data_IF_738238754331
#
_entry.id   IF_738238754331
#
_cell.length_a   1.000
_cell.length_b   1.000
_cell.length_c   1.000
_cell.angle_alpha   90.00
_cell.angle_beta   90.00
_cell.angle_gamma   90.00
#
_symmetry.space_group_name_H-M   'P 1'
#
loop_
_entity.id
_entity.type
_entity.pdbx_description
1 polymer ?
#
# COMPACT_ATOMS: atom_id res chain seq x y z
N UNK A 1 15.07 -40.87 5.33
CA UNK A 1 14.39 -39.54 4.10
C UNK A 1 14.70 -38.44 4.83
N UNK A 2 15.23 -37.54 4.60
CA UNK A 2 15.18 -36.37 5.22
C UNK A 2 13.70 -35.58 4.69
N UNK A 3 13.07 -34.80 5.20
CA UNK A 3 12.08 -34.17 4.70
C UNK A 3 13.14 -32.95 4.38
N UNK A 4 12.94 -32.47 2.88
CA UNK A 4 13.59 -31.30 2.38
C UNK A 4 12.06 -30.60 2.92
N UNK A 5 12.59 -30.01 4.28
CA UNK A 5 11.76 -28.44 4.45
C UNK A 5 11.52 -27.77 3.14
N UNK A 6 10.18 -27.45 2.87
CA UNK A 6 10.08 -26.22 1.50
C UNK A 6 10.69 -25.23 1.94
N UNK A 7 11.08 -24.42 1.18
CA UNK A 7 11.39 -22.79 1.62
C UNK A 7 10.31 -22.03 1.92
N UNK A 8 9.14 -22.43 1.67
CA UNK A 8 8.38 -21.22 2.24
C UNK A 8 7.44 -21.86 3.31
N UNK A 9 7.67 -23.60 3.70
CA UNK A 9 7.11 -23.87 5.08
C UNK A 9 7.51 -23.29 6.44
N UNK A 10 8.08 -22.53 6.40
CA UNK A 10 9.03 -22.11 7.67
C UNK A 10 8.90 -20.43 7.35
N UNK A 11 7.88 -19.58 6.75
CA UNK A 11 7.84 -18.05 6.68
C UNK A 11 7.19 -17.60 8.05
N UNK A 12 6.70 -18.44 8.82
CA UNK A 12 5.85 -17.80 10.33
C UNK A 12 6.08 -19.04 10.86
N UNK A 13 5.63 -19.08 12.55
CA UNK A 13 6.41 -19.88 13.32
C UNK A 13 4.26 -20.37 14.05
N UNK A 14 3.89 -19.16 13.86
CA UNK A 14 2.35 -19.13 14.61
C UNK A 14 1.76 -18.05 14.52
N UNK A 15 0.37 -18.59 14.57
CA UNK A 15 -0.67 -17.38 14.43
C UNK A 15 -1.91 -17.85 15.26
N UNK A 16 -1.66 -16.60 16.55
CA UNK A 16 -2.60 -16.66 17.86
C UNK A 16 -3.33 -15.58 18.48
N UNK A 17 -4.73 -15.53 18.38
CA UNK A 17 -5.87 -14.64 18.82
C UNK A 17 -5.04 -15.00 20.32
N UNK A 18 -4.98 -13.32 20.84
CA UNK A 18 -4.53 -12.81 21.70
C UNK A 18 -5.87 -12.15 22.65
N UNK A 19 -6.25 -12.70 23.82
CA UNK A 19 -6.95 -11.97 24.55
C UNK A 19 -6.96 -11.19 25.70
N UNK A 20 -7.56 -10.38 26.05
CA UNK A 20 -7.42 -9.25 27.06
C UNK A 20 -7.67 -10.34 28.41
N UNK A 21 -8.05 -9.58 29.78
CA UNK A 21 -8.32 -10.30 30.91
C UNK A 21 -10.23 -10.36 31.09
N UNK A 22 -10.15 -9.63 30.16
CA UNK A 22 -12.10 -9.81 29.96
C UNK A 22 -12.43 -10.76 29.36
N UNK A 23 -11.24 -11.91 28.60
CA UNK A 23 -11.79 -12.33 27.09
C UNK A 23 -11.91 -12.05 26.14
N UNK A 24 -12.29 -10.61 25.99
CA UNK A 24 -12.62 -10.08 24.84
C UNK A 24 -10.99 -10.22 23.88
N UNK A 25 -11.36 -10.35 22.35
CA UNK A 25 -10.17 -11.00 21.62
C UNK A 25 -9.41 -9.14 21.51
N UNK A 26 -7.91 -9.41 22.14
CA UNK A 26 -7.35 -8.02 22.21
C UNK A 26 -6.68 -8.11 20.92
N UNK A 27 -5.94 -8.34 20.06
CA UNK A 27 -5.00 -8.94 18.88
C UNK A 27 -5.37 -10.56 17.97
N UNK A 28 -5.23 -10.35 16.97
CA UNK A 28 -4.42 -11.85 16.45
C UNK A 28 -3.15 -11.18 16.06
N UNK A 29 -1.90 -12.02 16.48
CA UNK A 29 -0.44 -11.84 16.49
C UNK A 29 -0.14 -13.20 15.72
N UNK A 30 0.49 -12.83 14.85
CA UNK A 30 1.13 -13.26 13.67
C UNK A 30 3.03 -13.75 14.11
N UNK A 31 3.21 -14.58 14.45
CA UNK A 31 4.67 -14.83 14.89
C UNK A 31 5.36 -15.26 13.21
N UNK A 32 6.69 -14.34 13.27
CA UNK A 32 7.62 -14.45 12.07
C UNK A 32 8.37 -15.80 12.68
N UNK A 33 8.92 -16.45 11.70
CA UNK A 33 10.02 -17.87 12.04
C UNK A 33 10.91 -17.19 13.46
N UNK A 34 11.36 -16.18 13.62
CA UNK A 34 12.37 -15.39 14.27
C UNK A 34 11.71 -15.23 15.78
N UNK A 35 10.60 -15.09 15.78
CA UNK A 35 9.42 -15.26 16.93
C UNK A 35 9.27 -13.48 17.16
N UNK A 36 9.21 -12.50 15.84
CA UNK A 36 8.59 -11.18 15.98
C UNK A 36 7.14 -11.45 15.84
N UNK A 37 6.58 -10.48 17.10
CA UNK A 37 4.98 -10.78 16.91
C UNK A 37 4.84 -9.61 15.99
N UNK A 38 4.01 -10.05 15.26
CA UNK A 38 3.32 -8.69 13.91
C UNK A 38 1.71 -8.58 14.11
N UNK A 39 0.80 -7.50 13.84
CA UNK A 39 -0.78 -7.26 13.86
C UNK A 39 -0.73 -6.75 12.88
N UNK A 40 -1.78 -7.51 11.55
CA UNK A 40 -1.89 -6.88 10.41
C UNK A 40 -3.53 -6.02 10.77
N UNK A 41 -3.27 -5.08 10.05
CA UNK A 41 -3.91 -4.38 9.63
C UNK A 41 -5.24 -3.66 8.22
N UNK A 42 -5.80 -3.76 8.12
CA UNK A 42 -6.41 -3.46 6.59
C UNK A 42 -6.53 -1.81 7.08
N UNK A 43 -6.34 -1.19 6.21
CA UNK A 43 -6.85 0.49 5.51
C UNK A 43 -7.12 0.64 4.45
N UNK A 44 -7.81 1.45 3.99
CA UNK A 44 -8.17 1.97 2.64
C UNK A 44 -6.84 3.16 2.96
N UNK A 45 -6.33 3.72 1.74
CA UNK A 45 -5.80 4.57 1.53
C UNK A 45 -6.45 5.94 1.83
N UNK A 46 -6.44 7.12 2.21
CA UNK A 46 -6.98 8.22 2.59
C UNK A 46 -7.43 9.07 1.24
N UNK A 47 -6.22 8.85 0.38
CA UNK A 47 -6.76 9.73 -1.26
C UNK A 47 -6.87 8.89 -2.24
N UNK A 48 -8.15 9.30 -2.76
CA UNK A 48 -8.61 8.89 -3.92
C UNK A 48 -7.89 9.38 -5.16
N UNK A 49 -7.94 7.80 -5.74
CA UNK A 49 -7.02 8.14 -7.41
C UNK A 49 -7.71 9.17 -8.20
N UNK A 50 -7.07 9.85 -8.88
CA UNK A 50 -7.42 11.32 -9.39
C UNK A 50 -8.10 12.27 -8.76
N UNK A 51 -8.03 12.68 -7.25
CA UNK A 51 -8.85 13.92 -6.56
C UNK A 51 -7.80 14.37 -7.35
N UNK A 52 -6.54 14.88 -7.26
CA UNK A 52 -5.94 16.14 -8.02
C UNK A 52 -5.06 16.84 -6.70
N UNK A 53 -5.47 16.20 -5.43
CA UNK A 53 -5.14 17.33 -4.32
C UNK A 53 -3.88 16.75 -3.46
N UNK A 54 -2.78 17.82 -3.96
CA UNK A 54 -1.79 17.97 -3.41
C UNK A 54 -1.83 17.52 -1.78
N UNK A 55 -2.48 18.20 -1.06
CA UNK A 55 -3.05 18.55 0.48
C UNK A 55 -2.98 17.21 1.06
N UNK A 56 -4.08 16.13 0.49
CA UNK A 56 -4.55 15.12 0.98
C UNK A 56 -2.94 14.16 1.14
N UNK A 57 -2.18 13.78 -0.23
CA UNK A 57 -1.05 13.00 -0.36
C UNK A 57 -0.15 13.43 1.17
N UNK A 58 0.28 15.19 1.18
CA UNK A 58 1.15 15.60 2.48
C UNK A 58 0.23 14.97 4.13
N UNK A 59 -1.02 15.39 4.00
CA UNK A 59 -1.61 15.11 4.87
C UNK A 59 -1.25 13.17 5.46
N UNK A 60 -1.59 12.71 4.51
CA UNK A 60 -1.12 10.86 4.87
C UNK A 60 0.09 10.92 4.96
N UNK A 61 0.88 11.59 4.15
CA UNK A 61 2.28 11.29 5.12
C UNK A 61 2.41 11.29 6.34
N UNK A 62 1.94 12.88 6.54
CA UNK A 62 1.91 13.24 8.06
C UNK A 62 1.22 12.13 8.98
N UNK A 63 0.25 11.63 8.75
CA UNK A 63 -0.16 10.21 9.45
C UNK A 63 0.64 9.08 9.60
N UNK A 64 1.13 8.67 8.63
CA UNK A 64 2.14 7.77 8.52
C UNK A 64 3.37 8.09 9.73
N UNK A 65 4.19 9.12 9.51
CA UNK A 65 4.91 9.67 10.20
C UNK A 65 4.32 9.65 11.78
N UNK A 66 3.10 9.95 12.09
CA UNK A 66 3.36 10.22 13.47
C UNK A 66 2.81 8.58 13.77
N UNK A 67 2.98 7.58 13.04
CA UNK A 67 2.57 5.91 13.29
C UNK A 67 4.15 5.68 13.64
N UNK A 68 5.12 6.16 12.66
CA UNK A 68 6.43 5.97 12.73
C UNK A 68 7.30 6.51 14.16
N UNK A 69 6.82 7.50 14.12
CA UNK A 69 7.17 8.24 15.66
C UNK A 69 6.72 7.50 17.04
N UNK A 70 5.34 7.51 17.04
CA UNK A 70 4.72 6.52 18.21
C UNK A 70 5.07 4.78 18.20
N UNK A 71 5.79 4.55 17.11
CA UNK A 71 6.32 3.32 17.32
C UNK A 71 7.47 3.21 17.73
N UNK A 72 8.41 3.95 17.33
CA UNK A 72 9.53 4.41 17.90
C UNK A 72 10.65 3.20 17.56
N UNK A 73 11.94 3.09 18.21
CA UNK A 73 12.78 1.93 18.25
C UNK A 73 12.54 0.93 18.40
N UNK A 74 13.15 -0.36 17.80
CA UNK A 74 12.82 -1.29 17.78
C UNK A 74 11.10 -1.94 17.53
N UNK A 75 10.56 -1.42 16.24
CA UNK A 75 9.23 -1.60 15.59
C UNK A 75 10.00 -1.38 14.44
N UNK A 76 8.82 -1.87 13.59
CA UNK A 76 9.14 -2.04 11.99
C UNK A 76 7.78 -1.38 11.61
N UNK A 77 7.34 -0.75 10.38
CA UNK A 77 5.93 -0.52 9.96
C UNK A 77 6.12 -1.22 8.54
N UNK A 78 5.43 -2.02 7.78
CA UNK A 78 5.22 -2.53 6.44
C UNK A 78 3.98 -2.44 6.01
N UNK A 79 4.56 -1.55 4.87
CA UNK A 79 3.05 -1.32 4.70
C UNK A 79 2.87 -2.50 3.51
N UNK A 80 1.72 -2.81 2.64
CA UNK A 80 1.32 -3.68 1.78
C UNK A 80 0.24 -2.92 0.86
N UNK A 81 0.39 -2.68 0.11
CA UNK A 81 -0.53 -2.42 -1.31
C UNK A 81 -0.85 -3.30 -2.09
N UNK A 82 -1.29 -4.09 -2.32
CA UNK A 82 -2.07 -5.34 -3.34
C UNK A 82 -3.26 -4.88 -4.07
N UNK A 83 -2.32 -4.81 -5.56
CA UNK A 83 -2.72 -3.89 -7.11
C UNK A 83 -3.35 -5.93 -7.59
N UNK A 84 -4.45 -6.02 -7.49
CA UNK A 84 -4.98 -7.34 -8.43
C UNK A 84 -6.39 -6.94 -9.42
N UNK A 85 -5.69 -7.98 -10.34
CA UNK A 85 -6.73 -7.92 -11.65
C UNK A 85 -7.94 -8.88 -11.23
N UNK A 86 -8.89 -7.91 -10.86
CA UNK A 86 -10.56 -8.84 -10.31
C UNK A 86 -11.11 -9.04 -11.81
N UNK A 87 -12.39 -9.69 -11.74
CA UNK A 87 -13.63 -9.34 -12.77
C UNK A 87 -14.88 -8.88 -11.92
N UNK A 88 -15.23 -8.07 -12.56
CA UNK A 88 -16.57 -7.05 -12.26
C UNK A 88 -17.65 -7.84 -11.92
N UNK A 89 -18.25 -8.31 -10.87
CA UNK A 89 -19.53 -9.15 -10.53
C UNK A 89 -20.55 -7.81 -9.88
N UNK A 90 -21.78 -8.48 -10.27
CA UNK A 90 -22.84 -7.71 -9.52
C UNK A 90 -24.08 -8.84 -9.35
N UNK A 91 -24.68 -9.03 -8.42
CA UNK A 91 -25.65 -9.79 -8.00
C UNK A 91 -26.79 -9.24 -8.54
N UNK A 92 -27.56 -10.10 -9.84
CA UNK A 92 -28.32 -9.85 -10.54
C UNK A 92 -29.89 -10.83 -9.85
N UNK A 93 -30.74 -10.11 -8.99
CA UNK A 93 -32.04 -10.73 -8.19
C UNK A 93 -33.26 -10.33 -9.93
N UNK A 94 -34.21 -11.28 -9.70
CA UNK A 94 -35.52 -11.08 -10.33
C UNK A 94 -36.27 -10.11 -10.11
N UNK A 95 -36.39 -9.11 -9.02
CA UNK A 95 -37.35 -8.40 -8.74
C UNK A 95 -36.44 -7.13 -9.27
N UNK A 96 -35.43 -6.88 -9.83
CA UNK A 96 -35.00 -5.68 -10.79
C UNK A 96 -35.19 -5.75 -12.24
N UNK A 97 -35.68 -4.68 -12.22
CA UNK A 97 -36.06 -3.97 -14.15
C UNK A 97 -35.44 -4.88 -14.46
N UNK A 98 -35.87 -4.76 -16.48
CA UNK A 98 -35.35 -5.54 -17.38
C UNK A 98 -33.78 -4.43 -17.60
N UNK A 99 -34.12 -3.71 -17.62
CA UNK A 99 -33.38 -2.35 -18.03
C UNK A 99 -31.74 -2.52 -16.67
N UNK A 100 -32.06 -2.18 -16.20
CA UNK A 100 -31.05 -2.42 -14.61
C UNK A 100 -30.46 -3.77 -14.83
N UNK A 101 -31.37 -4.97 -15.15
CA UNK A 101 -30.59 -6.21 -15.34
C UNK A 101 -29.60 -6.29 -15.96
N UNK A 102 -29.85 -5.93 -17.67
CA UNK A 102 -29.40 -5.51 -18.87
C UNK A 102 -28.09 -4.62 -18.78
N UNK A 103 -28.12 -3.66 -18.16
CA UNK A 103 -27.01 -2.99 -17.43
C UNK A 103 -26.10 -3.70 -16.58
N UNK A 104 -26.52 -4.50 -15.68
CA UNK A 104 -25.26 -5.33 -14.49
C UNK A 104 -24.47 -6.30 -15.45
N UNK A 105 -25.47 -7.08 -16.51
CA UNK A 105 -24.65 -8.15 -17.13
C UNK A 105 -23.77 -7.28 -18.30
N UNK A 106 -24.27 -6.11 -19.07
CA UNK A 106 -23.17 -5.69 -19.61
C UNK A 106 -21.73 -5.68 -19.27
N UNK A 107 -21.40 -5.12 -17.87
CA UNK A 107 -20.73 -4.87 -17.05
C UNK A 107 -20.14 -6.02 -16.75
N UNK A 108 -20.73 -7.55 -16.61
CA UNK A 108 -20.26 -8.31 -15.74
C UNK A 108 -19.08 -9.10 -16.63
N UNK A 109 -17.91 -9.48 -15.50
CA UNK A 109 -16.86 -10.04 -16.14
C UNK A 109 -15.66 -9.29 -16.49
N UNK A 110 -15.84 -7.62 -16.66
CA UNK A 110 -15.16 -6.60 -16.97
C UNK A 110 -13.99 -7.01 -15.96
N UNK A 111 -12.71 -6.93 -16.53
CA UNK A 111 -11.34 -6.75 -15.90
C UNK A 111 -11.55 -5.51 -15.10
N UNK A 112 -11.01 -5.42 -13.76
CA UNK A 112 -10.17 -4.07 -13.27
C UNK A 112 -9.57 -4.59 -12.19
N UNK A 113 -8.33 -3.33 -11.44
CA UNK A 113 -7.57 -3.52 -10.98
C UNK A 113 -7.93 -2.98 -9.56
N UNK A 114 -8.18 -4.24 -8.43
CA UNK A 114 -8.65 -3.46 -7.18
C UNK A 114 -7.56 -3.36 -6.34
N UNK A 115 -7.70 -2.17 -5.42
CA UNK A 115 -6.80 -2.33 -4.60
C UNK A 115 -6.82 -2.18 -3.16
N UNK A 116 -6.25 -3.14 -2.31
CA UNK A 116 -6.37 -3.58 -0.83
C UNK A 116 -5.05 -3.34 -0.14
N UNK A 117 -4.75 -2.53 0.78
CA UNK A 117 -4.03 -1.86 1.68
C UNK A 117 -3.97 -2.28 3.15
N UNK A 118 -2.70 -2.70 3.30
CA UNK A 118 -2.92 -3.40 4.89
C UNK A 118 -1.56 -2.93 5.41
N UNK A 119 -1.69 -2.32 7.10
CA UNK A 119 -0.39 -2.26 7.56
C UNK A 119 0.27 -2.99 8.43
N UNK A 120 1.29 -3.01 8.31
CA UNK A 120 1.69 -4.70 9.42
C UNK A 120 3.12 -4.33 10.14
N UNK A 121 2.86 -4.24 11.90
CA UNK A 121 3.60 -3.38 12.55
C UNK A 121 4.07 -4.63 13.60
N UNK A 122 5.27 -4.62 13.16
CA UNK A 122 6.31 -5.53 13.67
C UNK A 122 6.81 -5.14 14.97
N UNK A 123 7.35 -5.98 16.16
CA UNK A 123 7.64 -5.36 17.18
C UNK A 123 9.43 -6.61 16.78
N UNK A 124 10.69 -6.11 17.14
CA UNK A 124 11.89 -6.75 17.28
C UNK A 124 11.92 -7.48 18.18
N UNK A 125 12.27 -9.18 18.13
CA UNK A 125 12.46 -9.96 18.92
C UNK A 125 14.21 -9.85 19.27
N UNK A 126 14.20 -9.90 20.78
CA UNK A 126 15.68 -9.73 21.22
C UNK A 126 16.45 -10.75 20.87
N UNK A 127 17.44 -10.85 20.06
CA UNK A 127 18.12 -12.00 19.30
C UNK A 127 19.49 -12.14 20.54
N UNK A 128 19.31 -12.65 21.87
CA UNK A 128 19.94 -12.95 22.78
C UNK A 128 19.95 -14.31 23.06
N UNK A 129 21.04 -15.23 23.05
CA UNK A 129 21.19 -16.95 23.78
C UNK A 129 19.76 -17.08 24.63
N UNK A 130 19.40 -16.35 25.57
CA UNK A 130 17.98 -16.97 25.99
C UNK A 130 16.83 -16.36 26.01
N UNK A 131 16.02 -16.33 24.70
CA UNK A 131 14.91 -15.61 24.33
C UNK A 131 13.94 -15.90 25.81
N UNK A 132 13.86 -14.80 27.06
CA UNK A 132 13.12 -14.30 27.72
C UNK A 132 12.18 -13.45 27.74
N UNK A 133 11.06 -14.26 27.94
CA UNK A 133 9.71 -13.07 27.78
C UNK A 133 9.90 -12.29 28.92
N UNK A 134 9.49 -10.70 28.17
CA UNK A 134 9.15 -9.74 29.20
C UNK A 134 7.85 -9.36 29.25
N UNK A 135 7.14 -9.63 30.39
CA UNK A 135 5.45 -9.18 30.35
C UNK A 135 5.34 -7.40 30.00
N UNK A 136 6.42 -7.01 30.20
CA UNK A 136 5.95 -5.29 29.82
C UNK A 136 6.75 -4.87 28.90
N UNK A 137 7.45 -5.49 27.99
CA UNK A 137 7.38 -5.40 26.31
C UNK A 137 6.41 -6.31 25.42
N UNK A 138 5.53 -7.27 25.95
CA UNK A 138 4.75 -7.79 25.54
C UNK A 138 3.14 -7.27 25.47
N UNK A 139 3.27 -6.04 26.74
CA UNK A 139 2.16 -5.02 27.06
C UNK A 139 2.21 -3.93 26.23
N UNK A 140 3.85 -3.09 26.07
CA UNK A 140 3.81 -2.42 24.96
C UNK A 140 3.53 -2.30 23.84
N UNK A 141 4.10 -3.71 23.49
CA UNK A 141 3.04 -3.99 22.07
C UNK A 141 2.09 -3.34 21.59
N UNK A 142 0.73 -4.28 22.43
CA UNK A 142 -0.17 -3.98 22.23
C UNK A 142 -1.00 -2.46 22.39
N UNK A 143 -0.42 -1.62 23.38
CA UNK A 143 -0.56 -0.57 23.91
C UNK A 143 -0.06 0.07 22.23
N UNK A 144 1.18 -0.37 21.48
CA UNK A 144 1.67 0.66 20.49
C UNK A 144 0.60 -0.11 19.36
N UNK A 145 -0.08 -0.92 19.32
CA UNK A 145 -0.90 -1.44 18.14
C UNK A 145 -2.43 -0.29 18.44
N UNK A 146 -2.58 -0.42 19.56
CA UNK A 146 -3.73 0.47 19.75
C UNK A 146 -3.81 1.99 19.74
N UNK A 147 -2.39 3.03 19.94
CA UNK A 147 -2.22 3.97 19.62
C UNK A 147 -1.84 4.03 18.28
N UNK A 148 -2.03 3.15 17.50
CA UNK A 148 -1.32 3.12 15.75
C UNK A 148 -3.05 3.26 15.42
N UNK A 149 -3.78 2.03 15.90
CA UNK A 149 -5.42 2.45 15.51
C UNK A 149 -6.17 3.97 15.82
N UNK A 150 -6.11 4.21 17.22
CA UNK A 150 -6.74 5.87 17.21
C UNK A 150 -5.81 6.80 16.41
N UNK A 151 -4.96 6.74 15.92
CA UNK A 151 -3.97 7.43 14.82
C UNK A 151 -4.61 7.73 13.88
N UNK A 152 -5.17 6.55 13.18
CA UNK A 152 -5.34 6.17 12.07
C UNK A 152 -7.51 6.25 12.37
N UNK A 153 -7.55 6.35 13.64
CA UNK A 153 -9.36 6.91 13.86
C UNK A 153 -9.54 8.34 13.92
N UNK A 154 -8.95 9.48 14.48
CA UNK A 154 -8.62 10.57 14.86
C UNK A 154 -8.10 11.13 13.56
N UNK A 155 -7.64 10.60 12.58
CA UNK A 155 -7.58 11.30 10.82
C UNK A 155 -8.55 10.96 10.00
N UNK A 156 -9.33 9.60 10.62
CA UNK A 156 -10.95 9.19 10.21
C UNK A 156 -10.05 8.58 8.81
N UNK A 157 -9.34 7.88 8.49
CA UNK A 157 -8.68 6.89 8.00
C UNK A 157 -9.40 5.60 8.17
N UNK A 158 -10.04 4.72 7.26
CA UNK A 158 -10.88 3.93 7.40
C UNK A 158 -9.57 2.79 7.91
N UNK A 159 -10.03 1.61 8.68
CA UNK A 159 -8.96 0.31 9.00
C UNK A 159 -9.74 -0.22 10.16
N UNK A 160 -8.97 -1.52 10.21
CA UNK A 160 -9.70 -2.90 10.90
C UNK A 160 -8.72 -3.59 11.12
N UNK A 161 -8.78 -4.03 12.09
CA UNK A 161 -7.59 -5.70 12.92
C UNK A 161 -7.92 -6.78 11.97
N UNK A 162 -7.45 -7.52 10.95
CA UNK A 162 -8.05 -9.04 10.09
C UNK A 162 -7.99 -9.61 11.54
N UNK A 163 -9.49 -10.65 11.15
CA UNK A 163 -9.42 -11.80 12.28
C UNK A 163 -8.69 -12.59 12.08
N UNK A 164 -8.28 -14.06 12.99
CA UNK A 164 -7.85 -15.20 12.32
C UNK A 164 -7.39 -15.81 11.22
N UNK A 165 -8.69 -16.05 10.98
CA UNK A 165 -9.26 -16.27 9.30
C UNK A 165 -8.46 -15.62 8.09
N UNK A 166 -8.39 -14.85 8.07
CA UNK A 166 -8.89 -13.33 7.44
C UNK A 166 -7.34 -13.79 7.48
N UNK A 167 -6.31 -13.47 8.60
CA UNK A 167 -4.63 -13.43 8.28
C UNK A 167 -4.19 -14.49 7.95
N UNK A 168 -4.86 -15.60 8.31
CA UNK A 168 -4.56 -17.02 7.29
C UNK A 168 -4.89 -17.26 6.05
N UNK A 169 -5.68 -16.58 5.58
CA UNK A 169 -6.27 -16.23 4.22
C UNK A 169 -4.92 -15.72 3.24
N UNK A 170 -4.68 -14.71 3.91
CA UNK A 170 -3.87 -13.09 3.50
C UNK A 170 -2.52 -13.68 3.13
N UNK A 171 -2.19 -14.79 4.25
CA UNK A 171 -0.65 -15.17 4.17
C UNK A 171 -0.66 -16.27 3.20
N UNK A 172 -1.56 -17.19 3.12
CA UNK A 172 -1.83 -18.48 1.98
C UNK A 172 -1.88 -17.65 0.72
N UNK A 173 -2.72 -16.96 0.60
CA UNK A 173 -2.52 -15.85 -0.59
C UNK A 173 -1.72 -15.57 -1.27
N UNK A 174 -0.26 -14.86 -0.48
CA UNK A 174 0.84 -14.55 -0.84
C UNK A 174 1.27 -15.43 -1.17
N UNK A 175 1.83 -16.58 -0.28
CA UNK A 175 2.50 -17.91 -0.59
C UNK A 175 1.91 -18.17 -1.65
N UNK A 176 0.81 -18.50 -2.58
CA UNK A 176 0.20 -18.92 -3.33
C UNK A 176 0.50 -17.17 -4.77
N UNK A 177 0.67 -16.42 -4.07
CA UNK A 177 0.53 -14.75 -5.07
C UNK A 177 -0.14 -14.95 -5.96
N UNK A 178 -1.42 -15.27 -5.73
CA UNK A 178 -3.29 -14.76 -5.69
C UNK A 178 -3.83 -14.22 -5.23
N UNK A 179 -4.46 -13.12 -5.26
CA UNK A 179 -5.16 -12.35 -4.99
C UNK A 179 -6.29 -12.13 -5.15
N UNK A 180 -7.11 -12.82 -6.51
CA UNK A 180 -8.21 -13.05 -6.98
C UNK A 180 -9.31 -13.71 -6.12
N UNK A 181 -9.90 -13.11 -6.09
CA UNK A 181 -11.46 -13.46 -5.25
C UNK A 181 -11.76 -14.93 -5.65
N UNK A 182 -12.11 -16.21 -4.67
CA UNK A 182 -12.46 -17.13 -4.83
C UNK A 182 -11.30 -18.39 -4.21
N UNK A 183 -11.47 -19.37 -4.80
CA UNK A 183 -10.60 -20.59 -3.55
C UNK A 183 -9.33 -20.25 -4.99
N UNK A 184 -7.93 -20.79 -4.42
CA UNK A 184 -6.78 -20.66 -4.84
C UNK A 184 -6.08 -21.57 -4.48
N UNK A 185 -4.79 -22.50 -4.41
CA UNK A 185 -4.27 -23.75 -4.88
C UNK A 185 -2.99 -22.84 -4.96
N UNK A 186 -2.28 -23.53 -4.26
CA UNK A 186 -0.48 -23.35 -3.81
C UNK A 186 0.45 -24.27 -4.90
N UNK A 187 0.68 -23.26 -5.89
CA UNK A 187 1.39 -24.36 -6.60
C UNK A 187 2.73 -24.58 -6.65
N UNK A 188 3.70 -25.34 -7.19
CA UNK A 188 5.06 -25.90 -7.13
C UNK A 188 6.21 -24.62 -7.89
N UNK A 189 6.98 -23.55 -6.85
CA UNK A 189 7.46 -23.03 -7.55
C UNK A 189 9.11 -23.39 -7.86
N UNK A 190 9.59 -22.95 -9.08
CA UNK A 190 11.07 -22.70 -9.04
C UNK A 190 12.06 -21.34 -8.87
N UNK A 191 12.63 -21.12 -7.82
CA UNK A 191 13.19 -20.33 -8.04
C UNK A 191 14.28 -20.07 -8.90
N UNK A 192 14.76 -18.75 -9.67
CA UNK A 192 15.84 -18.49 -10.67
C UNK A 192 16.18 -17.07 -9.88
N UNK A 193 17.51 -17.03 -10.61
CA UNK A 193 17.98 -15.62 -10.56
C UNK A 193 17.05 -14.50 -10.32
N UNK A 194 16.52 -14.83 -11.70
CA UNK A 194 15.72 -12.67 -12.62
C UNK A 194 14.09 -13.09 -12.15
N UNK A 195 13.34 -14.65 -11.34
CA UNK A 195 12.57 -14.79 -11.20
C UNK A 195 12.07 -15.93 -10.34
N UNK A 196 11.15 -16.18 -9.80
CA UNK A 196 10.14 -16.50 -8.81
C UNK A 196 9.50 -17.58 -10.29
N UNK A 197 9.26 -18.92 -10.71
CA UNK A 197 8.53 -19.52 -11.46
C UNK A 197 7.43 -20.49 -10.53
N UNK A 198 5.89 -20.10 -10.60
CA UNK A 198 5.01 -20.24 -10.37
C UNK A 198 3.58 -21.07 -11.37
N UNK A 199 3.91 -22.47 -11.29
CA UNK A 199 3.03 -23.05 -12.31
C UNK A 199 3.56 -22.02 -13.90
N UNK A 200 2.25 -21.65 -14.62
CA UNK A 200 2.11 -20.95 -16.01
C UNK A 200 2.49 -19.34 -15.88
N UNK A 201 3.02 -19.62 -14.39
CA UNK A 201 2.63 -17.73 -13.98
C UNK A 201 4.55 -17.61 -13.30
N UNK A 202 5.19 -16.34 -13.45
CA UNK A 202 6.31 -15.84 -13.16
C UNK A 202 5.98 -14.60 -11.93
N UNK A 203 6.96 -14.59 -11.16
CA UNK A 203 6.59 -13.35 -9.84
C UNK A 203 7.89 -13.19 -9.78
N UNK A 204 8.34 -11.83 -10.15
CA UNK A 204 9.65 -10.98 -10.18
C UNK A 204 9.71 -9.94 -8.82
N UNK A 205 10.60 -9.48 -8.26
CA UNK A 205 11.41 -8.78 -7.41
C UNK A 205 11.43 -7.26 -8.25
N UNK A 206 10.73 -6.36 -7.85
CA UNK A 206 12.02 -5.01 -8.08
C UNK A 206 11.95 -4.32 -7.15
N UNK A 207 13.41 -4.61 -6.66
CA UNK A 207 13.88 -3.13 -5.54
C UNK A 207 13.85 -1.85 -6.28
N UNK A 208 13.02 -0.85 -5.52
CA UNK A 208 13.02 0.31 -6.36
C UNK A 208 14.00 1.38 -6.17
N UNK A 209 14.71 1.00 -4.99
CA UNK A 209 16.22 1.32 -4.94
C UNK A 209 17.49 0.33 -4.19
N UNK A 210 18.64 1.03 -5.62
CA UNK A 210 19.55 -0.10 -5.41
C UNK A 210 20.26 0.62 -4.11
N UNK A 211 21.03 -0.37 -3.15
CA UNK A 211 21.57 0.27 -1.81
C UNK A 211 23.18 0.12 -2.26
N UNK A 212 23.59 -0.52 -3.29
CA UNK A 212 25.02 -0.03 -3.67
C UNK A 212 25.12 0.96 -4.37
N UNK A 213 24.20 1.47 -5.20
CA UNK A 213 24.32 3.36 -6.23
C UNK A 213 23.12 3.50 -5.57
N UNK A 214 22.30 4.20 -4.82
CA UNK A 214 21.09 5.36 -4.57
C UNK A 214 21.00 6.47 -5.14
N UNK A 215 20.45 6.26 -6.67
CA UNK A 215 20.19 7.10 -7.27
C UNK A 215 18.64 7.27 -7.06
N UNK A 216 18.61 8.29 -6.84
CA UNK A 216 17.15 8.64 -6.15
C UNK A 216 17.18 10.93 -6.86
N UNK A 217 15.98 11.19 -6.74
CA UNK A 217 16.19 12.22 -7.12
C UNK A 217 16.66 12.99 -6.11
N UNK A 218 17.25 14.70 -6.32
CA UNK A 218 17.67 15.15 -5.37
C UNK A 218 16.68 16.05 -4.39
N UNK A 219 15.38 16.19 -5.26
CA UNK A 219 13.96 16.52 -4.07
C UNK A 219 13.20 15.31 -4.77
N UNK A 220 12.39 14.60 -3.12
CA UNK A 220 11.56 13.49 -3.47
C UNK A 220 10.24 14.22 -2.51
N UNK A 221 9.30 14.13 -3.35
CA UNK A 221 8.18 14.26 -2.14
C UNK A 221 6.83 13.44 -2.27
N UNK A 222 6.22 13.60 -1.77
CA UNK A 222 4.68 12.82 -1.06
C UNK A 222 3.94 12.41 -2.53
N UNK A 223 3.95 13.51 -3.92
CA UNK A 223 2.99 12.74 -4.66
C UNK A 223 4.30 13.73 -5.98
N UNK A 224 3.61 13.61 -6.99
CA UNK A 224 4.38 14.11 -8.05
C UNK A 224 3.22 15.24 -9.01
N UNK A 225 3.67 16.18 -9.73
CA UNK A 225 2.92 17.10 -10.78
C UNK A 225 2.65 16.65 -12.21
N UNK A 226 1.52 16.37 -12.26
CA UNK A 226 1.68 16.22 -14.06
C UNK A 226 1.00 17.15 -14.40
N UNK A 227 1.53 17.14 -15.86
CA UNK A 227 0.46 18.25 -16.59
C UNK A 227 -0.33 17.19 -17.33
N UNK A 228 -1.55 17.60 -17.34
CA UNK A 228 -2.69 17.27 -18.25
C UNK A 228 -3.18 18.51 -18.99
N UNK A 229 -3.71 18.41 -20.30
CA UNK A 229 -4.12 19.54 -20.67
C UNK A 229 -3.65 21.30 -20.32
N UNK A 230 -2.28 20.80 -20.17
CA UNK A 230 -1.85 22.59 -19.62
C UNK A 230 -2.36 22.60 -18.35
N UNK A 231 -2.92 21.70 -17.26
CA UNK A 231 -3.50 21.61 -15.99
C UNK A 231 -2.24 21.08 -15.14
N UNK A 232 -1.73 21.59 -14.29
CA UNK A 232 -0.84 20.93 -13.61
C UNK A 232 -1.32 19.97 -12.27
N UNK A 233 -1.62 18.91 -12.55
CA UNK A 233 -2.36 17.74 -11.46
C UNK A 233 -1.71 16.94 -10.47
N UNK A 234 -1.72 17.25 -8.91
CA UNK A 234 -1.44 16.06 -8.44
C UNK A 234 -1.79 14.40 -8.15
N UNK A 235 -0.33 13.82 -8.75
CA UNK A 235 -0.72 12.48 -8.30
C UNK A 235 0.18 11.49 -7.51
N UNK A 236 0.08 10.18 -6.63
CA UNK A 236 0.76 9.79 -6.14
C UNK A 236 2.20 9.15 -6.67
N UNK A 237 3.35 9.14 -6.60
CA UNK A 237 4.72 8.92 -7.07
C UNK A 237 4.60 7.69 -8.20
N UNK A 238 3.74 6.64 -7.50
CA UNK A 238 3.83 4.77 -8.19
C UNK A 238 2.42 5.02 -8.50
N UNK A 239 1.26 6.12 -9.06
CA UNK A 239 -0.22 5.75 -9.54
C UNK A 239 0.16 5.11 -10.54
N UNK A 240 1.11 4.67 -11.45
CA UNK A 240 1.49 3.71 -12.77
C UNK A 240 0.94 2.61 -12.49
N UNK A 241 0.97 2.11 -10.76
CA UNK A 241 1.36 0.67 -10.58
C UNK A 241 -0.35 0.25 -10.67
N UNK A 242 -1.50 0.85 -10.78
CA UNK A 242 -2.33 -0.14 -11.25
C UNK A 242 -3.05 -0.25 -13.02
N UNK A 243 -1.34 0.43 -13.77
CA UNK A 243 -2.07 0.08 -14.98
C UNK A 243 -0.80 -0.69 -15.70
N UNK A 244 -0.09 -1.05 -14.89
CA UNK A 244 1.43 -1.60 -15.56
C UNK A 244 0.56 -3.23 -16.12
N UNK A 245 0.95 -3.41 -17.33
CA UNK A 245 0.33 -3.74 -18.62
C UNK A 245 0.59 -5.87 -18.49
N UNK A 246 -0.37 -6.90 -18.76
CA UNK A 246 -0.10 -7.74 -18.73
C UNK A 246 -0.06 -8.82 -17.44
N UNK A 247 -0.37 -7.78 -16.47
CA UNK A 247 -0.05 -8.27 -14.77
C UNK A 247 -1.01 -9.27 -14.34
N UNK A 248 -1.05 -9.51 -13.49
CA UNK A 248 -2.37 -10.48 -12.87
C UNK A 248 -2.52 -9.86 -11.34
N UNK A 249 -1.42 -9.75 -10.58
CA UNK A 249 -1.06 -9.09 -9.05
C UNK A 249 0.01 -8.36 -8.96
N UNK A 250 0.43 -7.14 -8.67
CA UNK A 250 1.34 -6.27 -8.29
C UNK A 250 1.12 -6.12 -6.85
N UNK A 251 2.01 -6.32 -5.75
CA UNK A 251 1.95 -5.63 -4.66
C UNK A 251 3.60 -5.21 -4.15
N UNK A 252 2.74 -3.59 -3.70
CA UNK A 252 4.13 -2.91 -3.28
C UNK A 252 4.39 -2.80 -1.93
N UNK A 253 5.37 -3.33 -1.57
CA UNK A 253 5.83 -4.10 -0.08
C UNK A 253 6.58 -2.57 0.33
N UNK A 254 6.50 -1.70 0.99
CA UNK A 254 7.19 -0.50 1.90
C UNK A 254 7.66 -0.89 3.09
N UNK A 255 8.88 -0.68 3.51
CA UNK A 255 8.97 -1.31 4.92
C UNK A 255 9.81 -0.29 5.24
N UNK A 256 9.45 0.31 6.80
CA UNK A 256 10.55 1.22 7.01
C UNK A 256 10.95 0.31 9.14
N UNK A 257 12.17 -0.24 8.54
CA UNK A 257 12.64 -0.70 10.36
C UNK A 257 13.33 0.92 11.22
N UNK A 258 12.65 0.85 12.59
CA UNK A 258 13.21 1.88 13.60
C UNK A 258 14.36 1.32 14.61
N UNK A 259 15.50 1.78 13.78
CA UNK A 259 16.87 0.79 14.55
C UNK A 259 16.73 2.11 15.70
N UNK A 260 17.83 1.77 16.26
CA UNK A 260 18.61 2.48 17.78
C UNK A 260 19.08 3.84 17.53
N UNK A 261 18.56 5.10 17.62
CA UNK A 261 19.00 5.84 17.44
C UNK A 261 20.36 6.59 17.18
N UNK A 262 20.92 6.14 19.33
CA UNK A 262 21.85 6.79 19.49
C UNK A 262 23.09 6.02 18.83
N UNK A 263 22.96 4.72 18.39
CA UNK A 263 23.92 4.06 18.14
C UNK A 263 24.17 4.66 16.77
N UNK A 264 23.11 4.99 16.05
CA UNK A 264 23.51 5.82 14.29
C UNK A 264 24.04 6.75 14.39
N UNK A 265 23.59 7.46 15.86
CA UNK A 265 24.03 8.99 15.73
C UNK A 265 25.75 8.98 16.09
N UNK A 266 25.94 8.12 16.53
CA UNK A 266 27.23 8.47 17.06
C UNK A 266 28.03 7.68 16.16
N UNK A 267 27.73 6.56 15.59
CA UNK A 267 28.25 6.19 13.53
C UNK A 267 28.58 7.48 12.60
N UNK A 268 27.49 8.21 12.70
CA UNK A 268 27.42 9.70 11.84
C UNK A 268 28.06 10.45 12.02
N UNK A 269 28.58 11.29 13.45
CA UNK A 269 29.29 11.51 14.57
C UNK A 269 30.97 10.91 14.08
N UNK A 270 30.69 9.88 14.28
CA UNK A 270 32.40 9.25 13.90
C UNK A 270 32.88 9.01 12.57
N UNK A 271 32.08 9.15 11.21
CA UNK A 271 32.09 9.38 10.22
C UNK A 271 32.49 10.69 9.39
N UNK A 272 31.67 11.70 10.27
CA UNK A 272 31.73 13.13 10.22
C UNK A 272 33.24 13.92 10.44
N UNK A 273 33.82 13.28 12.15
CA UNK A 273 34.97 13.52 12.44
C UNK A 273 36.04 12.85 11.39
N UNK A 274 35.98 11.46 11.31
CA UNK A 274 36.95 11.25 10.33
C UNK A 274 37.10 11.53 8.99
N UNK A 275 36.44 12.33 8.02
CA UNK A 275 36.37 13.10 7.29
C UNK A 275 36.74 14.72 7.22
N UNK A 276 36.50 15.31 8.73
CA UNK A 276 37.08 16.22 9.09
C UNK A 276 38.48 15.64 9.53
N UNK A 277 39.16 15.20 9.70
CA UNK A 277 40.39 14.86 10.06
C UNK A 277 41.62 14.51 8.77
N UNK A 278 40.81 14.75 7.21
CA UNK A 278 41.08 14.36 6.11
C UNK A 278 40.98 15.27 5.40
N UNK A 279 41.16 16.47 5.44
CA UNK A 279 40.85 17.92 4.48
C UNK A 279 41.33 17.42 3.29
N UNK A 280 40.08 17.03 2.47
CA UNK A 280 40.21 17.25 1.52
C UNK A 280 38.48 17.60 0.62
N UNK A 281 38.67 18.50 -0.46
CA UNK A 281 37.02 19.14 -0.96
C UNK A 281 35.92 18.07 -0.97
N UNK A 282 36.23 17.37 -1.11
CA UNK A 282 35.06 15.68 -1.10
C UNK A 282 34.87 15.54 0.63
N UNK A 283 35.54 15.52 0.94
CA UNK A 283 35.34 14.81 2.90
C UNK A 283 34.78 16.13 3.34
N UNK A 284 35.59 17.67 2.86
CA UNK A 284 34.78 18.85 3.44
C UNK A 284 32.56 18.69 2.77
N UNK A 285 32.61 18.47 1.64
CA UNK A 285 31.38 18.52 1.41
C UNK A 285 30.65 16.85 2.14
N UNK A 286 31.19 15.98 2.08
CA UNK A 286 30.31 14.71 3.26
C UNK A 286 30.40 14.94 4.27
N UNK A 287 31.71 15.92 4.75
CA UNK A 287 31.57 16.34 6.39
C UNK A 287 30.07 17.26 6.43
N UNK A 288 29.95 18.34 5.61
CA UNK A 288 28.99 19.33 5.73
C UNK A 288 27.82 18.72 5.72
N UNK A 289 27.06 17.95 4.76
CA UNK A 289 25.99 16.90 4.57
C UNK A 289 25.68 16.17 5.99
N UNK A 290 26.71 15.27 6.38
CA UNK A 290 26.31 14.74 7.81
C UNK A 290 25.80 15.35 8.82
N UNK A 291 26.86 17.08 8.86
CA UNK A 291 26.11 17.88 10.10
C UNK A 291 24.96 18.56 9.53
N UNK A 292 24.70 18.40 8.40
CA UNK A 292 23.70 18.73 8.23
C UNK A 292 21.96 17.91 8.63
N UNK A 293 22.53 16.34 8.35
CA UNK A 293 21.62 15.56 8.41
C UNK A 293 21.60 15.61 10.13
N UNK A 294 22.52 15.66 10.92
CA UNK A 294 22.68 15.59 12.50
C UNK A 294 21.73 16.87 12.90
N UNK A 295 22.10 18.05 12.08
CA UNK A 295 21.16 19.15 12.57
C UNK A 295 19.51 18.87 12.56
N UNK A 296 19.35 18.28 11.26
CA UNK A 296 17.71 18.12 10.74
C UNK A 296 17.15 17.01 11.59
N UNK A 297 17.90 16.32 12.53
CA UNK A 297 17.43 15.11 13.16
C UNK A 297 17.53 15.89 14.80
N UNK A 298 18.09 16.68 15.46
CA UNK A 298 18.17 17.11 16.47
C UNK A 298 17.42 18.36 16.24
N UNK A 299 16.63 19.29 15.63
CA UNK A 299 15.63 20.39 14.98
C UNK A 299 14.60 19.74 14.86
N UNK A 300 14.07 18.93 13.96
CA UNK A 300 12.87 18.58 13.68
C UNK A 300 12.00 16.99 14.10
N UNK A 301 13.25 16.71 15.20
CA UNK A 301 12.96 15.28 16.14
C UNK A 301 12.45 14.41 14.65
N UNK A 302 13.03 13.80 13.55
CA UNK A 302 13.05 12.90 12.51
C UNK A 302 13.95 12.09 13.42
N UNK A 303 13.85 10.70 12.33
CA UNK A 303 14.20 9.48 12.92
C UNK A 303 14.53 9.09 11.70
N UNK A 304 16.26 8.17 11.78
CA UNK A 304 16.77 7.53 11.09
C UNK A 304 16.58 6.21 10.79
N UNK A 305 16.09 5.67 9.37
CA UNK A 305 15.38 4.20 9.81
C UNK A 305 15.86 3.54 8.33
N UNK A 306 16.04 2.41 8.56
CA UNK A 306 16.09 1.48 7.48
C UNK A 306 15.14 1.33 6.79
N UNK A 307 14.97 1.10 5.58
CA UNK A 307 14.36 0.67 4.51
C UNK A 307 14.09 0.26 3.34
N UNK A 308 12.97 -0.60 2.42
CA UNK A 308 13.38 -1.34 1.32
C UNK A 308 12.05 -0.76 0.90
N UNK A 309 11.71 -1.10 -0.63
CA UNK A 309 10.62 -0.82 -1.01
C UNK A 309 10.83 -1.33 -2.60
N UNK A 310 10.14 -2.56 -2.67
CA UNK A 310 10.08 -3.79 -3.17
C UNK A 310 8.66 -4.27 -3.89
N UNK A 311 8.13 -3.75 -5.07
CA UNK A 311 7.69 -4.52 -6.32
C UNK A 311 7.24 -5.70 -7.13
N UNK A 312 6.18 -6.77 -6.15
CA UNK A 312 6.43 -8.11 -6.45
C UNK A 312 5.53 -7.90 -7.83
N UNK A 313 5.72 -8.00 -8.38
CA UNK A 313 4.85 -8.31 -9.96
C UNK A 313 4.18 -9.83 -10.60
N UNK A 314 3.27 -10.48 -10.76
CA UNK A 314 3.21 -11.54 -11.17
C UNK A 314 2.55 -11.33 -12.66
N UNK A 315 3.01 -11.93 -13.96
CA UNK A 315 2.54 -12.14 -15.34
C UNK A 315 2.79 -13.52 -15.36
N UNK A 316 2.55 -13.68 -17.14
CA UNK A 316 2.59 -14.83 -17.88
C UNK A 316 4.63 -14.65 -18.17
N UNK A 317 5.14 -15.87 -18.08
CA UNK A 317 6.41 -15.48 -18.55
C UNK A 317 6.82 -15.43 -19.70
N UNK A 318 6.00 -15.00 -20.76
CA UNK A 318 6.08 -14.34 -21.80
C UNK A 318 5.94 -13.00 -22.18
N UNK A 319 5.56 -12.42 -21.16
CA UNK A 319 5.06 -11.04 -20.94
C UNK A 319 6.22 -10.34 -19.55
N UNK A 320 7.20 -11.11 -19.49
CA UNK A 320 7.78 -10.64 -18.31
C UNK A 320 9.44 -9.23 -18.89
N UNK A 321 9.57 -9.50 -19.92
CA UNK A 321 10.29 -8.29 -20.45
C UNK A 321 9.34 -7.30 -21.08
N UNK A 322 8.19 -6.89 -21.26
CA UNK A 322 7.82 -5.75 -21.69
C UNK A 322 7.57 -5.28 -20.54
N UNK A 323 6.58 -6.16 -19.16
CA UNK A 323 6.21 -5.37 -17.90
C UNK A 323 7.61 -5.28 -17.45
N UNK A 324 8.43 -5.61 -17.51
CA UNK A 324 9.76 -5.03 -16.61
C UNK A 324 10.48 -3.51 -17.26
N UNK A 325 10.31 -3.69 -18.62
CA UNK A 325 10.66 -2.57 -19.21
C UNK A 325 9.34 -1.23 -18.66
N UNK A 326 8.05 -1.49 -18.97
CA UNK A 326 7.29 -0.57 -18.62
C UNK A 326 7.65 0.46 -17.16
N UNK A 327 7.74 -0.81 -15.88
CA UNK A 327 8.06 -0.41 -14.66
C UNK A 327 9.18 0.21 -14.79
N UNK A 328 10.57 -0.49 -15.58
CA UNK A 328 11.84 0.45 -15.75
C UNK A 328 11.77 2.11 -16.15
N UNK A 329 11.12 2.08 -17.31
CA UNK A 329 10.50 3.03 -17.70
C UNK A 329 9.84 4.39 -16.78
N UNK A 330 8.73 3.74 -16.24
CA UNK A 330 7.35 4.27 -15.41
C UNK A 330 8.85 4.60 -13.67
N UNK A 331 10.08 4.44 -13.34
CA UNK A 331 10.26 4.27 -12.49
C UNK A 331 11.56 5.80 -13.14
N UNK A 332 11.66 5.30 -14.36
CA UNK A 332 12.81 6.21 -14.69
C UNK A 332 12.30 7.76 -14.53
N UNK A 333 11.02 8.33 -15.77
CA UNK A 333 10.15 8.96 -15.67
C UNK A 333 10.15 9.69 -14.07
N UNK A 334 10.03 8.87 -12.83
CA UNK A 334 10.19 9.68 -11.50
C UNK A 334 10.97 9.97 -11.05
N UNK A 335 12.61 9.85 -12.05
CA UNK A 335 13.81 10.16 -11.35
C UNK A 335 14.45 8.52 -10.70
N UNK A 336 13.96 7.85 -10.74
CA UNK A 336 14.35 6.82 -9.64
C UNK A 336 15.01 5.37 -10.74
N UNK A 337 16.19 5.12 -10.49
CA UNK A 337 16.44 3.95 -10.80
C UNK A 337 16.50 2.67 -10.51
N UNK A 338 15.56 1.74 -10.84
CA UNK A 338 15.59 0.22 -10.10
C UNK A 338 16.82 -0.38 -9.90
N UNK A 339 17.04 -0.73 -9.30
CA UNK A 339 18.50 -1.63 -9.00
C UNK A 339 18.42 -2.94 -10.39
N UNK A 340 19.21 -2.97 -10.95
CA UNK A 340 19.54 -3.75 -11.73
C UNK A 340 20.30 -5.51 -11.59
N UNK A 341 19.95 -5.63 -9.97
CA UNK A 341 21.44 -6.57 -9.16
C UNK A 341 20.11 -7.58 -8.44
N UNK A 342 18.83 -7.68 -8.64
CA UNK A 342 18.08 -8.05 -7.52
C UNK A 342 18.20 -9.91 -7.61
N UNK A 343 19.74 -10.51 -7.69
CA UNK A 343 19.55 -11.91 -8.02
C UNK A 343 19.57 -12.39 -6.83
N UNK A 344 18.72 -12.26 -5.45
CA UNK A 344 18.25 -12.84 -4.64
C UNK A 344 16.77 -12.73 -4.33
N UNK A 345 15.99 -12.76 -5.65
CA UNK A 345 14.60 -12.70 -5.54
C UNK A 345 13.87 -13.77 -4.80
N UNK A 346 14.29 -14.96 -4.31
CA UNK A 346 14.11 -15.72 -3.44
C UNK A 346 13.78 -15.09 -1.76
N UNK A 347 14.96 -14.71 -1.74
CA UNK A 347 15.20 -14.01 -0.18
C UNK A 347 14.05 -12.45 -0.17
N UNK A 348 13.95 -11.84 -1.26
CA UNK A 348 12.99 -10.37 -1.26
C UNK A 348 11.81 -10.88 -1.51
N UNK A 349 11.50 -12.32 -2.28
CA UNK A 349 9.84 -12.48 -1.97
C UNK A 349 9.40 -12.97 -0.70
N UNK A 350 10.55 -13.97 0.22
CA UNK A 350 10.30 -14.61 1.46
C UNK A 350 10.37 -13.09 2.94
N UNK A 351 11.41 -12.06 2.69
CA UNK A 351 11.16 -11.01 3.37
C UNK A 351 9.91 -9.90 2.87
N UNK A 352 9.83 -9.82 2.13
CA UNK A 352 8.55 -8.67 1.55
C UNK A 352 7.30 -10.21 2.17
N UNK A 353 7.32 -11.27 2.63
CA UNK A 353 6.11 -11.63 3.52
C UNK A 353 5.44 -10.82 4.65
N UNK A 354 4.20 -11.10 5.09
CA UNK A 354 3.88 -10.32 5.84
C UNK A 354 4.25 -10.42 7.15
N UNK A 355 5.11 -9.51 8.05
CA UNK A 355 5.47 -9.69 9.47
C UNK A 355 6.67 -10.15 9.31
N UNK A 356 7.72 -10.32 8.06
CA UNK A 356 8.93 -10.36 7.78
C UNK A 356 10.01 -9.10 7.77
N UNK A 357 9.44 -8.67 8.07
CA UNK A 357 10.09 -7.13 8.07
C UNK A 357 11.21 -6.95 8.55
N UNK A 358 11.44 -7.30 9.10
CA UNK A 358 13.00 -7.77 10.28
C UNK A 358 13.94 -9.00 9.43
N UNK A 359 13.72 -9.62 8.23
CA UNK A 359 14.48 -10.32 8.06
C UNK A 359 15.66 -10.26 6.72
N UNK A 360 15.13 -8.63 5.93
CA UNK A 360 15.78 -7.82 4.94
C UNK A 360 17.00 -8.05 5.82
N UNK A 361 18.19 -8.07 4.46
CA UNK A 361 19.81 -8.27 4.84
C UNK A 361 19.86 -6.60 5.63
N UNK A 362 20.63 -6.51 6.34
CA UNK A 362 21.02 -4.90 7.01
C UNK A 362 22.04 -4.08 5.78
N UNK A 363 22.55 -5.08 5.14
CA UNK A 363 23.87 -5.03 4.35
C UNK A 363 23.57 -4.44 3.14
N UNK A 364 22.52 -5.28 2.08
CA UNK A 364 22.19 -5.06 0.98
C UNK A 364 20.73 -4.88 0.36
N UNK A 365 19.62 -5.70 1.65
CA UNK A 365 18.40 -4.77 0.81
C UNK A 365 18.16 -3.67 1.48
N UNK A 366 18.66 -3.29 2.61
CA UNK A 366 18.22 -1.89 3.10
C UNK A 366 18.96 -0.89 3.33
N UNK A 367 18.35 0.33 3.01
CA UNK A 367 19.32 1.77 2.78
C UNK A 367 18.87 2.33 3.55
N UNK A 368 19.46 3.22 4.78
CA UNK A 368 19.81 3.93 5.83
C UNK A 368 19.24 5.50 5.17
N UNK A 369 17.87 6.24 5.67
CA UNK A 369 17.56 7.38 5.66
C UNK A 369 16.86 8.23 6.33
N UNK A 370 15.99 9.38 6.41
CA UNK A 370 15.42 10.18 6.94
C UNK A 370 14.04 9.34 6.84
N UNK A 371 13.22 9.53 8.29
CA UNK A 371 11.93 9.02 7.96
C UNK A 371 10.66 9.45 7.09
N UNK A 372 10.89 11.00 7.05
CA UNK A 372 10.13 11.64 6.34
C UNK A 372 10.20 11.66 4.34
N UNK A 373 11.62 11.41 3.98
CA UNK A 373 11.84 10.89 2.98
C UNK A 373 11.31 9.89 2.48
N UNK A 374 11.59 8.70 3.15
CA UNK A 374 11.39 7.19 3.36
C UNK A 374 9.63 7.48 2.86
N UNK A 375 9.04 7.93 3.79
CA UNK A 375 7.33 7.61 3.05
C UNK A 375 6.92 8.93 2.50
N UNK A 376 7.75 9.57 1.61
CA UNK A 376 7.46 10.22 0.18
C UNK A 376 7.38 9.11 -0.65
N UNK A 377 8.19 7.58 -0.75
CA UNK A 377 7.67 6.61 -1.37
C UNK A 377 6.85 5.61 -1.22
N UNK A 378 5.82 5.92 -0.36
CA UNK A 378 4.61 5.27 0.52
C UNK A 378 3.90 5.18 -0.49
N UNK A 379 2.84 4.48 -1.04
CA UNK A 379 1.69 4.46 -1.91
C UNK A 379 0.62 5.29 -1.15
N UNK A 380 -0.20 5.94 -1.69
CA UNK A 380 -1.16 6.88 -1.21
C UNK A 380 -2.63 6.74 -1.17
N UNK A 381 -3.03 5.74 -2.51
CA UNK A 381 -4.12 5.92 -3.43
C UNK A 381 -5.34 4.74 -3.00
N UNK A 382 -6.61 5.28 -3.11
CA UNK A 382 -7.58 4.16 -3.15
C UNK A 382 -8.12 4.46 -4.25
N UNK A 383 -9.37 3.57 -5.03
CA UNK A 383 -10.13 3.50 -5.80
C UNK A 383 -11.39 4.23 -5.17
N UNK A 384 -12.38 4.93 -6.26
CA UNK A 384 -13.71 5.05 -5.56
C UNK A 384 -14.91 3.97 -5.67
N UNK A 385 -15.30 4.21 -4.77
CA UNK A 385 -16.44 3.10 -4.36
C UNK A 385 -17.51 3.59 -4.29
N UNK A 386 -18.48 2.58 -4.45
CA UNK A 386 -20.20 3.10 -4.46
C UNK A 386 -20.44 3.63 -3.38
N UNK A 387 -21.18 4.51 -3.51
CA UNK A 387 -21.89 5.35 -2.31
C UNK A 387 -22.87 4.50 -1.90
N UNK A 388 -23.10 4.64 -0.81
CA UNK A 388 -24.06 3.52 0.26
C UNK A 388 -25.43 4.80 0.15
N UNK A 389 -26.04 4.32 -0.76
CA UNK A 389 -27.08 5.33 -0.96
C UNK A 389 -29.07 4.66 -1.51
N UNK A 390 -29.60 5.38 -0.70
CA UNK A 390 -30.97 4.67 -1.12
C UNK A 390 -31.37 4.67 -2.58
N UNK A 391 -30.97 6.23 -3.26
CA UNK A 391 -30.93 6.71 -4.64
C UNK A 391 -29.78 6.41 -5.34
N UNK A 392 -29.57 5.03 -5.53
CA UNK A 392 -28.84 4.49 -6.69
C UNK A 392 -28.66 4.10 -8.40
N UNK A 393 -27.67 5.73 -8.59
CA UNK A 393 -27.74 6.26 -9.87
C UNK A 393 -26.26 5.50 -10.01
N UNK A 394 -26.05 4.87 -11.04
CA UNK A 394 -24.65 4.52 -11.24
C UNK A 394 -24.05 5.06 -12.86
N UNK A 395 -22.92 5.36 -12.38
CA UNK A 395 -22.07 5.87 -13.28
C UNK A 395 -20.66 4.93 -13.87
N UNK A 396 -20.24 5.33 -14.74
CA UNK A 396 -19.05 4.55 -15.02
C UNK A 396 -17.53 5.46 -14.45
N UNK A 397 -17.02 4.50 -14.07
CA UNK A 397 -15.93 5.14 -13.30
C UNK A 397 -14.49 5.16 -14.66
N UNK A 398 -13.61 5.69 -14.90
CA UNK A 398 -12.24 5.46 -15.26
C UNK A 398 -11.75 4.21 -15.77
N UNK A 399 -12.14 3.45 -15.01
CA UNK A 399 -11.79 1.43 -15.30
C UNK A 399 -13.10 1.05 -16.31
N UNK A 400 -14.06 1.61 -16.40
CA UNK A 400 -15.52 0.77 -17.02
C UNK A 400 -16.04 0.22 -16.06
N UNK A 401 -16.01 0.49 -14.77
CA UNK A 401 -16.97 0.32 -14.09
C UNK A 401 -18.22 0.92 -13.33
N UNK A 402 -19.66 0.17 -13.28
CA UNK A 402 -20.44 0.81 -12.27
C UNK A 402 -20.28 1.14 -11.19
N UNK A 403 -19.80 2.60 -10.87
CA UNK A 403 -20.01 3.14 -9.69
C UNK A 403 -21.29 3.79 -9.23
N UNK A 404 -22.08 3.19 -8.10
CA UNK A 404 -22.99 4.30 -7.26
C UNK A 404 -22.72 5.85 -6.90
N UNK A 405 -23.43 6.50 -7.69
CA UNK A 405 -22.80 8.26 -6.96
C UNK A 405 -24.36 8.50 -6.33
N UNK A 406 -24.34 9.05 -5.37
CA UNK A 406 -25.71 9.62 -4.51
C UNK A 406 -26.12 11.36 -5.62
N UNK A 407 -26.37 11.47 -6.70
CA UNK A 407 -26.51 12.87 -7.54
C UNK A 407 -27.22 13.80 -6.32
N UNK A 408 -27.82 13.69 -5.55
CA UNK A 408 -28.38 14.75 -4.82
C UNK A 408 -27.68 15.22 -3.37
N UNK A 409 -26.10 14.18 -2.64
CA UNK A 409 -25.30 14.51 -1.96
C UNK A 409 -26.38 14.17 -0.16
N UNK A 410 -27.35 14.27 -0.39
CA UNK A 410 -27.84 13.99 0.81
C UNK A 410 -28.58 12.91 1.43
N UNK A 411 -28.53 12.34 0.88
CA UNK A 411 -29.28 10.97 0.92
C UNK A 411 -28.35 9.55 1.28
N UNK A 412 -27.64 9.95 1.02
CA UNK A 412 -25.98 8.75 1.07
C UNK A 412 -25.59 8.95 2.41
N UNK A 413 -24.95 7.78 3.00
CA UNK A 413 -24.28 7.52 4.21
C UNK A 413 -23.25 8.88 4.68
N UNK A 414 -22.52 9.28 3.39
CA UNK A 414 -21.64 10.21 3.20
C UNK A 414 -22.15 11.62 2.54
N UNK A 415 -22.81 12.73 3.18
CA UNK A 415 -23.39 14.02 2.45
C UNK A 415 -21.96 14.32 2.00
N UNK A 416 -21.88 14.49 0.65
CA UNK A 416 -20.44 15.27 0.19
C UNK A 416 -21.06 16.64 -0.36
N UNK A 417 -22.49 17.12 -0.32
CA UNK A 417 -23.25 18.38 -0.86
C UNK A 417 -23.99 19.07 -0.05
N UNK A 418 -24.45 19.85 0.01
CA UNK A 418 -25.44 20.60 0.70
C UNK A 418 -26.81 20.91 -0.13
N UNK A 419 -26.56 20.70 -1.31
CA UNK A 419 -27.61 20.93 -1.91
C UNK A 419 -27.39 19.93 -3.35
N UNK A 420 -28.31 19.86 -4.06
CA UNK A 420 -29.10 18.59 -5.44
C UNK A 420 -28.85 19.56 -6.52
N UNK A 421 -28.70 20.45 -6.84
CA UNK A 421 -28.25 21.07 -8.32
C UNK A 421 -27.61 20.71 -9.02
N UNK A 422 -28.18 20.46 -9.96
CA UNK A 422 -27.20 19.69 -11.13
C UNK A 422 -26.76 20.22 -12.71
N UNK A 423 -25.68 20.46 -12.48
CA UNK A 423 -25.00 21.06 -13.80
C UNK A 423 -24.63 20.02 -15.11
N UNK A 424 -25.31 20.26 -16.12
CA UNK A 424 -24.75 19.32 -17.09
C UNK A 424 -24.16 20.40 -18.05
N UNK A 425 -22.49 19.90 -18.58
CA UNK A 425 -21.90 20.94 -19.44
C UNK A 425 -21.47 19.84 -20.25
N UNK A 426 -21.44 20.31 -21.77
CA UNK A 426 -20.74 20.00 -22.84
C UNK A 426 -21.19 20.10 -24.62
N UNK A 427 -20.45 20.25 -25.45
CA UNK A 427 -20.93 20.84 -26.59
C UNK A 427 -22.47 20.03 -27.57
N UNK A 428 -22.65 20.42 -28.35
CA UNK A 428 -23.81 19.58 -29.12
C UNK A 428 -23.45 18.14 -29.48
N UNK A 429 -24.47 17.25 -29.31
CA UNK A 429 -24.38 15.59 -29.73
C UNK A 429 -23.37 14.97 -28.66
N UNK A 430 -22.94 15.77 -27.21
CA UNK A 430 -21.71 14.69 -26.24
C UNK A 430 -22.92 13.79 -25.54
N UNK A 431 -24.15 13.80 -25.97
CA UNK A 431 -25.06 12.95 -25.02
C UNK A 431 -25.93 14.00 -23.63
N UNK A 432 -26.01 15.15 -23.95
CA UNK A 432 -26.49 15.75 -22.81
C UNK A 432 -27.44 15.49 -22.40
N UNK A 433 -28.46 15.80 -23.86
CA UNK A 433 -30.25 15.27 -22.95
C UNK A 433 -30.46 13.73 -22.89
N UNK A 434 -29.55 12.80 -23.02
CA UNK A 434 -29.81 11.35 -23.09
C UNK A 434 -29.62 11.43 -21.57
N UNK A 435 -28.14 12.03 -21.21
CA UNK A 435 -28.01 12.01 -19.79
C UNK A 435 -29.04 12.66 -18.37
N UNK A 436 -29.96 13.95 -19.20
CA UNK A 436 -30.40 14.27 -18.44
C UNK A 436 -32.10 13.58 -18.32
N UNK A 437 -32.03 12.57 -19.77
CA UNK A 437 -32.98 11.69 -19.29
C UNK A 437 -33.19 10.65 -18.33
N UNK A 438 -31.60 10.06 -18.81
CA UNK A 438 -31.32 9.03 -17.51
C UNK A 438 -31.57 9.31 -16.38
N UNK A 439 -31.15 10.18 -15.59
CA UNK A 439 -31.05 10.69 -14.53
C UNK A 439 -32.67 10.82 -14.06
N UNK A 440 -33.23 12.17 -14.93
CA UNK A 440 -34.83 11.81 -14.28
C UNK A 440 -35.56 10.73 -14.52
N UNK A 441 -35.78 10.17 -15.29
CA UNK A 441 -36.04 8.64 -15.15
C UNK A 441 -35.44 7.73 -13.77
N UNK A 442 -34.59 8.07 -13.15
CA UNK A 442 -33.91 7.30 -12.35
C UNK A 442 -34.48 7.55 -11.12
N UNK A 443 -35.00 9.26 -10.39
CA UNK A 443 -35.52 9.99 -9.82
C UNK A 443 -36.77 9.48 -9.39
N UNK A 444 -37.56 9.47 -10.58
CA UNK A 444 -38.80 8.62 -10.78
C UNK A 444 -39.08 7.45 -10.26
N UNK A 445 -37.91 6.31 -10.57
CA UNK A 445 -38.04 5.07 -9.97
C UNK A 445 -37.95 5.32 -8.69
N UNK A 446 -37.18 5.89 -8.14
CA UNK A 446 -36.96 5.78 -6.68
C UNK A 446 -38.26 6.28 -5.70
N UNK A 447 -38.72 5.22 -4.50
CA UNK A 447 -39.34 6.20 -3.39
C UNK A 447 -39.49 7.36 -2.47
N UNK A 448 -38.45 8.03 -2.88
CA UNK A 448 -38.10 9.36 -2.49
C UNK A 448 -38.77 10.06 -2.39
N UNK A 449 -39.95 10.67 -1.39
CA UNK A 449 -41.08 11.68 -1.47
C UNK A 449 -40.37 13.41 -1.62
N UNK A 450 -40.07 13.48 -3.10
CA UNK A 450 -39.85 14.65 -3.80
C UNK A 450 -40.52 14.50 -4.96
N UNK A 451 -41.67 15.76 -4.99
CA UNK A 451 -42.63 15.81 -6.71
C UNK A 451 -41.30 16.21 -7.24
N UNK A 452 -40.56 16.17 -8.10
CA UNK A 452 -39.96 16.61 -9.27
C UNK A 452 -41.13 17.44 -10.19
N UNK A 453 -40.85 18.84 -9.80
CA UNK A 453 -41.73 20.18 -10.64
C UNK A 453 -40.59 20.48 -11.73
N UNK A 454 -40.76 20.24 -12.86
CA UNK A 454 -40.32 20.51 -14.28
C UNK A 454 -40.91 22.25 -14.27
N UNK A 455 -40.38 23.26 -14.34
CA UNK A 455 -40.52 24.28 -14.59
C UNK A 455 -40.10 24.55 -15.95
#
# INVERSE_FOLDING_TARGET
MANKKKPLDGLFAQLQDIKDGSGKLLNTVLFSKNGNPSVIIEIENPVQQYATDAVQYVAFTDVLNNIVQTLGEGYALQKQDVLCRQSYHHDISDDMEFLTRSYFRYFNGRPYTEIRTYLIITQEAVKSAFVKYDPKSWLDFHTKVSKVMDILKERGVWHRKLTKDEVNEYLHRFMAFHFKTGPFSMQSFKAGDDCLKMGDKVVKSFDIVDVDEIDLPSLIRPYQSVAVNGYVIATDLLAFLSEIPDTDCVIYNQVIQIPQQRKLLRKLQGKAKRHGSMPDPSNKIAKADIEAVLNLLAQDSKLLVYTNFNLLVSCKAEKLTPVTSFIETKLYECGIFASKSAYNQLELFMDSFPGNAYSFNPDYDLFLTLNDAALCLFFKEHLKHSEDTPLKTYYTDRQGLPVCIDITGKEGRVKMTDNANFFCIGPSGSGKSFHMNFNVGKRLQTPASNRLIIS
#
